data_IF_500891527892
#
_entry.id   IF_500891527892
#
_cell.length_a   1.000
_cell.length_b   1.000
_cell.length_c   1.000
_cell.angle_alpha   90.00
_cell.angle_beta   90.00
_cell.angle_gamma   90.00
#
_symmetry.space_group_name_H-M   'P 1'
#
loop_
_entity.id
_entity.type
_entity.pdbx_description
1 polymer ?
#
# COMPACT_ATOMS: atom_id res chain seq x y z
N UNK A 1 22.84 -15.72 14.86
CA UNK A 1 22.17 -14.29 15.46
C UNK A 1 20.97 -14.42 15.47
N UNK A 2 19.70 -14.52 16.34
CA UNK A 2 18.80 -14.62 16.69
C UNK A 2 17.97 -13.61 16.13
N UNK A 3 16.43 -14.00 15.13
CA UNK A 3 15.71 -12.92 15.01
C UNK A 3 15.05 -11.44 15.61
N UNK A 4 15.68 -11.93 17.46
CA UNK A 4 15.15 -10.87 18.06
C UNK A 4 16.32 -9.62 18.25
N UNK A 5 17.63 -10.36 17.95
CA UNK A 5 19.03 -9.25 18.45
C UNK A 5 18.61 -8.71 16.68
N UNK A 6 18.27 -8.79 15.74
CA UNK A 6 18.17 -8.21 14.75
C UNK A 6 17.14 -7.48 14.58
N UNK A 7 16.19 -7.58 15.20
CA UNK A 7 15.02 -6.63 15.24
C UNK A 7 15.83 -5.59 16.88
N UNK A 8 15.85 -5.95 17.37
CA UNK A 8 16.39 -5.01 18.39
C UNK A 8 17.62 -3.78 17.94
N UNK A 9 18.23 -4.29 16.80
CA UNK A 9 19.41 -3.78 16.08
C UNK A 9 18.92 -2.53 15.51
N UNK A 10 17.66 -3.42 14.60
CA UNK A 10 16.77 -2.16 13.63
C UNK A 10 16.25 -1.47 14.53
N UNK A 11 15.71 -1.52 15.86
CA UNK A 11 14.85 -0.61 16.90
C UNK A 11 15.82 0.49 17.18
N UNK A 12 16.33 0.09 18.22
CA UNK A 12 18.58 0.96 17.87
C UNK A 12 18.44 2.12 16.61
N UNK A 13 18.47 1.51 15.20
CA UNK A 13 18.81 2.27 14.40
C UNK A 13 18.16 3.44 14.37
N UNK A 14 16.95 3.09 14.09
CA UNK A 14 15.82 3.66 13.97
C UNK A 14 15.33 5.04 14.78
N UNK A 15 15.55 4.52 16.39
CA UNK A 15 15.73 5.65 16.98
C UNK A 15 16.70 6.57 17.32
N UNK A 16 17.72 6.22 17.12
CA UNK A 16 18.73 7.29 16.30
C UNK A 16 18.88 8.00 14.96
N UNK A 17 17.81 7.41 14.03
CA UNK A 17 18.00 8.49 12.62
C UNK A 17 16.46 9.36 13.49
N UNK A 18 15.69 9.19 13.64
CA UNK A 18 14.31 9.93 14.81
C UNK A 18 14.93 11.00 14.76
N UNK A 19 16.01 10.70 15.93
CA UNK A 19 16.78 11.59 17.47
C UNK A 19 17.95 12.20 16.49
N UNK A 20 18.54 12.48 15.19
CA UNK A 20 19.21 12.86 14.31
C UNK A 20 17.70 14.01 13.54
N UNK A 21 17.17 13.11 13.19
CA UNK A 21 16.26 14.12 12.29
C UNK A 21 15.27 14.96 12.77
N UNK A 22 15.02 14.68 14.13
CA UNK A 22 14.44 15.99 15.25
C UNK A 22 14.94 17.19 15.03
N UNK A 23 15.87 17.32 14.76
CA UNK A 23 16.79 18.80 15.03
C UNK A 23 17.65 18.50 13.66
N UNK A 24 16.92 19.11 12.82
CA UNK A 24 17.10 18.92 10.78
C UNK A 24 18.55 20.16 10.73
N UNK A 25 18.78 21.02 11.17
CA UNK A 25 19.68 22.01 11.41
C UNK A 25 20.99 21.40 11.42
N UNK A 26 20.63 20.53 12.43
CA UNK A 26 22.14 19.94 13.13
C UNK A 26 22.21 18.29 12.16
N UNK A 27 21.54 17.90 11.01
CA UNK A 27 21.57 16.76 10.93
C UNK A 27 22.84 16.21 10.01
N UNK A 28 23.22 17.12 9.01
CA UNK A 28 24.22 17.09 8.13
C UNK A 28 24.23 15.46 7.75
N UNK A 29 26.06 15.42 8.00
CA UNK A 29 26.47 14.27 7.97
C UNK A 29 26.09 13.31 8.76
N UNK A 30 25.47 13.86 9.76
CA UNK A 30 25.31 12.62 11.32
C UNK A 30 23.85 11.83 10.40
N UNK A 31 23.18 12.75 9.85
CA UNK A 31 21.65 12.62 9.43
C UNK A 31 22.21 10.97 8.33
N UNK A 32 22.92 11.25 7.42
CA UNK A 32 23.07 10.24 6.43
C UNK A 32 24.14 8.77 7.36
N UNK A 33 24.44 9.60 7.41
CA UNK A 33 25.41 8.05 8.73
C UNK A 33 23.72 7.49 9.25
N UNK A 34 23.49 7.93 10.03
CA UNK A 34 21.93 7.56 10.84
C UNK A 34 21.20 6.49 9.77
N UNK A 35 20.61 7.26 8.90
CA UNK A 35 20.00 6.64 7.47
C UNK A 35 20.89 4.98 6.71
N UNK A 36 21.78 5.06 6.39
CA UNK A 36 22.67 4.24 6.20
C UNK A 36 22.98 3.28 7.49
N UNK A 37 23.42 3.53 8.56
CA UNK A 37 22.74 2.31 9.83
C UNK A 37 21.48 1.90 10.24
N UNK A 38 20.53 3.02 9.72
CA UNK A 38 19.13 2.54 9.48
C UNK A 38 18.77 0.95 8.56
N UNK A 39 19.15 1.70 7.35
CA UNK A 39 19.14 0.97 5.99
C UNK A 39 19.64 -0.28 6.25
N UNK A 40 20.93 -0.53 6.87
CA UNK A 40 21.45 -1.93 7.35
C UNK A 40 21.28 -2.95 7.76
N UNK A 41 20.72 -1.97 9.29
CA UNK A 41 19.98 -2.86 10.08
C UNK A 41 18.51 -3.28 9.79
N UNK A 42 17.76 -2.55 8.77
CA UNK A 42 17.05 -2.91 7.90
C UNK A 42 16.95 -4.49 6.99
N UNK A 43 17.98 -4.20 6.73
CA UNK A 43 18.63 -5.25 5.07
C UNK A 43 18.91 -6.63 6.29
N UNK A 44 19.66 -6.36 7.31
CA UNK A 44 19.33 -7.53 8.08
C UNK A 44 18.93 -8.10 9.09
N UNK A 45 17.56 -7.47 9.37
CA UNK A 45 16.34 -7.79 9.61
C UNK A 45 15.69 -8.46 8.85
N UNK A 46 15.66 -8.30 7.30
CA UNK A 46 15.05 -8.97 6.54
C UNK A 46 15.77 -10.01 5.66
N UNK A 47 16.80 -10.18 5.38
CA UNK A 47 17.69 -11.10 5.74
C UNK A 47 17.27 -12.69 6.37
N UNK A 48 17.23 -12.04 8.11
CA UNK A 48 17.34 -12.85 8.86
C UNK A 48 16.07 -13.29 8.89
N UNK A 49 14.62 -12.34 8.45
CA UNK A 49 13.76 -12.98 8.80
C UNK A 49 13.30 -14.03 7.37
N UNK A 50 14.21 -13.89 5.93
CA UNK A 50 13.95 -14.60 5.10
C UNK A 50 14.14 -15.91 5.56
N UNK A 51 15.76 -16.24 6.22
CA UNK A 51 16.37 -17.23 6.68
C UNK A 51 15.55 -18.16 7.35
N UNK A 52 14.52 -17.64 8.01
CA UNK A 52 14.29 -18.30 9.60
C UNK A 52 12.95 -18.98 9.35
N UNK A 53 12.14 -17.87 8.46
CA UNK A 53 10.29 -18.46 8.06
C UNK A 53 9.93 -18.87 6.59
N UNK A 54 11.06 -18.36 5.55
CA UNK A 54 11.19 -18.76 4.59
C UNK A 54 9.81 -17.98 3.96
N UNK A 55 9.77 -16.94 4.30
CA UNK A 55 9.04 -15.56 3.99
C UNK A 55 10.02 -14.68 3.37
N UNK A 56 9.32 -14.27 2.54
CA UNK A 56 9.52 -12.66 1.62
C UNK A 56 10.09 -11.74 2.49
N UNK A 57 11.32 -10.67 2.37
CA UNK A 57 11.83 -9.49 3.46
C UNK A 57 10.38 -8.59 3.66
N UNK A 58 10.10 -8.45 5.04
CA UNK A 58 8.72 -7.31 4.82
C UNK A 58 8.90 -5.98 4.54
N UNK A 59 10.30 -6.02 3.81
CA UNK A 59 11.03 -4.83 2.99
C UNK A 59 11.17 -4.93 1.53
N UNK A 60 10.45 -6.21 0.96
CA UNK A 60 10.61 -7.10 -0.19
C UNK A 60 10.12 -5.75 -1.32
N UNK A 61 9.07 -5.60 -1.33
CA UNK A 61 8.17 -4.03 -2.10
C UNK A 61 8.61 -2.88 -1.61
N UNK A 62 9.74 -2.62 -0.67
CA UNK A 62 10.55 -1.14 -1.04
C UNK A 62 11.86 -1.42 -1.37
N UNK A 63 12.30 -2.68 -1.59
CA UNK A 63 14.17 -2.75 -2.26
C UNK A 63 13.33 -3.24 -3.49
N UNK A 64 12.43 -3.88 -4.54
CA UNK A 64 12.49 -4.06 -5.79
C UNK A 64 12.21 -2.28 -6.54
N UNK A 65 11.70 -1.23 -5.85
CA UNK A 65 11.26 0.36 -6.18
C UNK A 65 12.80 0.68 -6.35
N UNK A 66 13.85 0.15 -5.52
CA UNK A 66 15.30 0.93 -5.30
C UNK A 66 16.84 0.14 -6.23
N UNK A 67 16.09 -0.49 -7.02
CA UNK A 67 17.45 -1.40 -7.60
C UNK A 67 17.39 -0.92 -9.15
N UNK A 68 16.70 0.18 -9.66
CA UNK A 68 16.72 0.52 -11.20
C UNK A 68 17.46 1.75 -11.68
N UNK A 69 18.41 1.99 -10.66
CA UNK A 69 19.49 2.66 -10.89
C UNK A 69 20.82 2.25 -10.45
N UNK A 70 21.30 0.99 -10.71
CA UNK A 70 22.61 0.19 -11.43
C UNK A 70 22.45 -0.61 -12.32
N UNK A 71 22.61 0.31 -13.37
CA UNK A 71 24.15 -0.63 -14.64
C UNK A 71 24.32 -2.02 -14.40
N UNK A 72 24.31 -3.29 -14.33
CA UNK A 72 25.42 -3.96 -15.50
C UNK A 72 25.21 -5.49 -14.96
N UNK A 73 24.62 -6.16 -15.85
CA UNK A 73 24.61 -7.56 -16.01
C UNK A 73 24.51 -8.71 -14.76
N UNK A 74 23.39 -9.03 -15.20
CA UNK A 74 23.05 -10.34 -14.43
C UNK A 74 21.85 -11.12 -15.62
N UNK A 75 22.64 -11.82 -16.64
CA UNK A 75 21.83 -12.83 -17.34
C UNK A 75 21.55 -13.91 -16.50
N UNK A 76 20.11 -13.96 -17.20
CA UNK A 76 19.51 -15.44 -17.16
C UNK A 76 18.18 -15.36 -16.32
N UNK A 77 17.22 -15.26 -17.14
CA UNK A 77 15.80 -15.66 -17.62
C UNK A 77 15.71 -17.18 -16.41
N UNK A 78 14.17 -16.03 -15.97
CA UNK A 78 13.00 -16.54 -15.37
C UNK A 78 11.88 -17.20 -17.16
N UNK A 79 12.75 -18.38 -17.58
CA UNK A 79 11.63 -18.83 -18.43
C UNK A 79 10.43 -19.47 -18.08
N UNK A 80 9.16 -18.33 -18.48
CA UNK A 80 7.91 -18.68 -19.03
C UNK A 80 7.08 -17.35 -18.58
N UNK A 81 7.03 -16.29 -19.23
CA UNK A 81 6.45 -15.58 -19.29
C UNK A 81 5.73 -14.95 -20.23
N UNK A 82 4.19 -15.86 -20.30
CA UNK A 82 3.47 -15.66 -21.84
C UNK A 82 3.57 -14.57 -21.87
N UNK A 83 3.49 -13.61 -22.93
CA UNK A 83 2.55 -12.59 -23.43
C UNK A 83 1.81 -12.32 -22.91
N UNK A 84 1.51 -11.69 -21.46
CA UNK A 84 0.15 -10.71 -21.15
C UNK A 84 0.57 -9.07 -21.22
N UNK A 85 -0.45 -8.79 -21.79
CA UNK A 85 -0.21 -7.27 -21.49
C UNK A 85 -0.80 -7.03 -20.32
N UNK A 86 -0.22 -6.34 -19.73
CA UNK A 86 -0.31 -5.96 -18.28
C UNK A 86 -0.63 -4.43 -18.38
N UNK A 87 -1.93 -3.81 -18.44
CA UNK A 87 -2.32 -2.94 -18.04
C UNK A 87 -2.63 -2.48 -16.43
N UNK A 88 -1.75 -1.20 -16.44
CA UNK A 88 -2.41 -0.59 -14.79
C UNK A 88 -2.74 0.50 -15.26
N UNK A 89 -3.93 1.31 -14.74
CA UNK A 89 -4.65 2.19 -14.66
C UNK A 89 -5.53 2.85 -13.23
N UNK A 90 -4.58 3.66 -13.23
CA UNK A 90 -5.03 4.55 -11.59
C UNK A 90 -5.57 5.74 -11.66
N UNK A 91 -6.41 5.66 -11.25
CA UNK A 91 -7.68 7.45 -10.76
C UNK A 91 -7.57 7.73 -9.54
N UNK A 92 -7.84 9.04 -9.24
CA UNK A 92 -8.79 8.87 -7.73
C UNK A 92 -9.92 9.80 -8.45
N UNK A 93 -11.07 9.68 -7.24
CA UNK A 93 -12.24 10.26 -7.83
C UNK A 93 -12.81 10.53 -6.30
N UNK A 94 -13.05 12.03 -6.53
CA UNK A 94 -13.27 12.88 -5.21
C UNK A 94 -15.14 12.50 -5.92
N UNK A 95 -16.35 12.41 -5.09
CA UNK A 95 -17.58 13.00 -4.83
C UNK A 95 -18.40 13.43 -4.34
N UNK A 96 -19.21 14.47 -4.07
CA UNK A 96 -19.95 15.11 -3.10
C UNK A 96 -21.48 14.23 -2.98
N UNK A 97 -21.93 13.81 -1.74
CA UNK A 97 -23.31 12.91 -2.25
C UNK A 97 -24.16 14.18 -1.28
N UNK A 98 -24.75 15.55 -2.53
CA UNK A 98 -25.93 15.97 -2.37
C UNK A 98 -27.30 15.82 -1.64
N UNK A 99 -27.18 14.10 -1.69
CA UNK A 99 -28.66 14.37 -1.35
C UNK A 99 -28.50 12.44 -0.93
N UNK A 100 -28.46 12.51 0.91
CA UNK A 100 -27.37 11.43 1.15
C UNK A 100 -28.82 10.42 1.07
N UNK A 101 -30.41 10.62 1.37
CA UNK A 101 -31.28 9.65 1.67
C UNK A 101 -31.78 8.96 0.36
N UNK A 102 -31.71 9.87 -0.55
CA UNK A 102 -31.60 9.25 -2.13
C UNK A 102 -30.38 8.43 -2.74
N UNK A 103 -29.13 8.33 -1.84
CA UNK A 103 -28.01 7.59 -2.13
C UNK A 103 -28.18 6.59 -1.30
N UNK A 104 -28.65 6.47 0.15
CA UNK A 104 -28.70 4.98 0.65
C UNK A 104 -29.27 4.31 0.09
N UNK A 105 -30.78 4.43 -0.22
CA UNK A 105 -32.00 4.42 -0.90
C UNK A 105 -31.42 3.60 -2.14
N UNK A 106 -30.25 3.97 -3.22
CA UNK A 106 -29.45 3.55 -4.13
C UNK A 106 -29.39 2.40 -3.62
N UNK A 107 -28.06 2.52 -2.76
CA UNK A 107 -27.13 1.58 -2.27
C UNK A 107 -27.81 0.29 -2.16
N UNK A 108 -29.02 0.37 -1.19
CA UNK A 108 -29.62 -0.54 -0.38
C UNK A 108 -30.43 -1.35 -1.99
N UNK A 109 -31.42 -0.75 -2.59
CA UNK A 109 -31.88 -0.87 -4.07
C UNK A 109 -30.57 -2.08 -4.96
N UNK A 110 -29.48 -1.24 -4.81
CA UNK A 110 -28.07 -2.37 -5.68
C UNK A 110 -27.71 -3.45 -5.33
N UNK A 111 -27.87 -3.45 -3.99
CA UNK A 111 -27.68 -4.22 -2.93
C UNK A 111 -28.21 -5.54 -2.52
N UNK A 112 -29.62 -5.13 -3.23
CA UNK A 112 -30.83 -6.22 -2.71
C UNK A 112 -30.20 -7.53 -2.81
N UNK A 113 -29.89 -8.08 -4.52
CA UNK A 113 -29.36 -9.37 -4.81
C UNK A 113 -27.63 -9.38 -3.90
N UNK A 114 -27.55 -8.79 -3.22
CA UNK A 114 -25.92 -8.91 -2.35
C UNK A 114 -25.98 -9.93 -1.59
N UNK A 115 -24.97 -10.40 -1.09
CA UNK A 115 -24.56 -11.14 0.30
C UNK A 115 -25.76 -10.39 1.74
N UNK A 116 -26.04 -10.94 2.32
CA UNK A 116 -26.33 -10.51 3.58
C UNK A 116 -25.73 -10.02 4.78
N UNK A 117 -24.22 -9.78 4.22
CA UNK A 117 -23.73 -8.93 5.01
C UNK A 117 -23.23 -7.56 4.27
N UNK A 118 -23.48 -7.72 2.94
CA UNK A 118 -23.20 -6.19 2.19
C UNK A 118 -24.98 -5.26 2.47
N UNK A 119 -25.59 -6.07 2.70
CA UNK A 119 -27.38 -5.36 3.13
C UNK A 119 -27.19 -4.49 4.04
N UNK A 120 -26.72 -4.84 5.49
CA UNK A 120 -26.77 -4.08 6.63
C UNK A 120 -25.66 -2.80 6.89
N UNK A 121 -26.05 -1.72 6.02
CA UNK A 121 -25.73 -0.71 5.80
C UNK A 121 -25.92 0.30 6.69
N UNK A 122 -24.95 0.77 7.94
CA UNK A 122 -25.24 1.77 8.98
C UNK A 122 -25.83 3.45 8.34
N UNK A 123 -25.94 3.54 7.49
CA UNK A 123 -26.70 4.90 6.80
C UNK A 123 -25.13 5.61 6.19
N UNK A 124 -24.01 5.73 7.16
CA UNK A 124 -22.88 6.14 5.97
C UNK A 124 -22.59 5.96 4.25
N UNK A 125 -22.68 7.38 3.82
CA UNK A 125 -22.47 7.09 2.51
C UNK A 125 -20.96 6.99 2.14
N UNK A 126 -20.59 6.91 2.94
CA UNK A 126 -19.08 5.96 2.30
C UNK A 126 -19.32 4.31 2.40
N UNK A 127 -19.66 4.09 3.42
CA UNK A 127 -19.75 2.58 3.51
C UNK A 127 -20.70 2.11 2.34
N UNK A 128 -21.39 2.67 2.31
CA UNK A 128 -22.31 2.80 0.89
C UNK A 128 -22.08 2.68 -0.12
N UNK A 129 -21.08 3.50 -0.69
CA UNK A 129 -19.96 3.47 -1.60
C UNK A 129 -18.98 2.35 -1.46
N UNK A 130 -18.54 1.61 -0.59
CA UNK A 130 -17.44 0.99 -0.62
C UNK A 130 -18.01 -0.35 -0.51
N UNK A 131 -19.24 -0.64 -0.52
CA UNK A 131 -20.39 -1.72 -0.08
C UNK A 131 -20.66 -2.09 -2.00
N UNK A 132 -21.06 -0.78 -2.41
CA UNK A 132 -21.56 -1.19 -3.63
C UNK A 132 -20.28 -1.18 -5.02
N UNK A 133 -19.32 -0.53 -5.19
CA UNK A 133 -17.51 -1.07 -5.26
C UNK A 133 -17.24 -2.04 -5.18
N UNK A 134 -17.27 -3.07 -3.86
CA UNK A 134 -17.10 -4.36 -3.91
C UNK A 134 -17.86 -5.26 -4.40
N UNK A 135 -19.53 -4.84 -4.80
CA UNK A 135 -20.47 -5.44 -5.49
C UNK A 135 -20.86 -5.37 -6.43
N UNK A 136 -20.03 -4.69 -7.22
CA UNK A 136 -20.65 -3.92 -8.94
C UNK A 136 -20.14 -5.05 -9.83
N UNK A 137 -19.75 -6.36 -9.73
CA UNK A 137 -19.14 -7.23 -9.94
C UNK A 137 -17.88 -6.70 -11.48
N UNK A 138 -17.16 -5.62 -10.99
CA UNK A 138 -16.78 -5.04 -11.83
C UNK A 138 -15.11 -6.21 -12.98
N UNK A 139 -15.14 -7.02 -11.58
CA UNK A 139 -13.85 -8.18 -11.42
C UNK A 139 -14.52 -8.83 -12.11
N UNK A 140 -15.91 -9.71 -12.02
CA UNK A 140 -16.62 -10.91 -12.68
C UNK A 140 -16.76 -10.24 -14.04
N UNK A 141 -17.50 -9.41 -14.58
CA UNK A 141 -17.50 -8.56 -16.03
C UNK A 141 -16.34 -8.75 -16.93
N UNK A 142 -15.22 -8.13 -15.99
CA UNK A 142 -13.96 -8.21 -16.74
C UNK A 142 -13.63 -9.57 -16.86
N UNK A 143 -13.63 -10.33 -15.73
CA UNK A 143 -13.19 -11.83 -16.30
C UNK A 143 -13.63 -12.76 -17.06
N UNK A 144 -15.22 -11.89 -17.36
CA UNK A 144 -15.74 -12.88 -18.39
C UNK A 144 -15.66 -12.60 -20.16
N UNK A 145 -13.99 -11.51 -19.83
CA UNK A 145 -13.50 -10.86 -20.80
C UNK A 145 -12.21 -11.11 -21.03
N UNK A 146 -11.30 -11.88 -20.14
CA UNK A 146 -10.39 -13.13 -19.87
C UNK A 146 -9.68 -11.96 -19.25
N UNK A 147 -9.98 -10.42 -18.38
CA UNK A 147 -9.32 -9.93 -17.71
C UNK A 147 -9.11 -10.38 -16.23
N UNK A 148 -8.05 -10.48 -16.13
CA UNK A 148 -7.86 -11.33 -14.48
C UNK A 148 -7.17 -9.75 -13.62
N UNK A 149 -8.06 -9.42 -12.67
CA UNK A 149 -7.94 -8.66 -11.32
C UNK A 149 -6.57 -9.23 -10.47
N UNK A 150 -5.50 -8.55 -10.89
CA UNK A 150 -4.49 -9.36 -10.00
C UNK A 150 -4.25 -8.26 -8.13
N UNK A 151 -4.67 -7.12 -8.47
CA UNK A 151 -5.26 -6.37 -7.13
C UNK A 151 -6.57 -5.44 -6.85
N UNK A 152 -7.04 -5.09 -6.04
CA UNK A 152 -8.02 -4.76 -6.10
C UNK A 152 -7.93 -4.15 -4.79
N UNK A 153 -6.99 -2.47 -4.92
CA UNK A 153 -7.09 -1.72 -3.61
C UNK A 153 -7.68 -0.45 -3.92
N UNK A 154 -8.81 -0.58 -3.00
CA UNK A 154 -9.84 0.89 -3.02
C UNK A 154 -9.44 1.57 -1.75
N UNK A 155 -9.26 2.50 -1.73
CA UNK A 155 -9.65 3.11 -0.05
C UNK A 155 -11.23 4.34 -0.23
N UNK A 156 -11.70 3.98 0.55
CA UNK A 156 -13.26 4.82 1.24
C UNK A 156 -12.50 6.09 2.29
N UNK A 157 -12.22 7.50 2.11
CA UNK A 157 -12.06 8.10 3.19
C UNK A 157 -13.25 8.91 3.44
N UNK A 158 -13.69 9.48 4.27
CA UNK A 158 -14.46 10.41 4.80
C UNK A 158 -14.14 11.60 4.85
N UNK A 159 -14.58 12.66 4.00
CA UNK A 159 -14.41 14.15 4.05
C UNK A 159 -13.96 15.12 5.56
N UNK A 160 -14.68 14.20 6.37
CA UNK A 160 -14.58 15.22 7.62
C UNK A 160 -12.99 14.80 8.24
N UNK A 161 -11.92 14.31 7.58
CA UNK A 161 -10.88 14.31 7.69
C UNK A 161 -10.17 15.47 7.46
N UNK A 162 -9.90 16.62 7.89
CA UNK A 162 -9.06 17.37 7.71
C UNK A 162 -8.01 16.48 6.71
N UNK A 163 -7.40 16.66 4.97
CA UNK A 163 -6.96 16.37 4.42
C UNK A 163 -5.48 17.11 5.08
N UNK A 164 -4.53 17.02 4.94
CA UNK A 164 -3.79 17.03 5.55
C UNK A 164 -3.14 18.59 4.34
N UNK A 165 -3.21 19.14 4.99
CA UNK A 165 -2.35 20.91 4.47
C UNK A 165 -1.37 20.48 3.23
N UNK A 166 -1.43 20.08 1.77
CA UNK A 166 -0.23 20.32 1.09
C UNK A 166 0.94 21.22 1.39
N UNK A 167 2.01 21.19 2.24
CA UNK A 167 2.58 22.14 2.88
C UNK A 167 3.44 22.48 1.22
N UNK A 168 2.87 23.63 0.88
CA UNK A 168 3.70 23.42 -0.78
C UNK A 168 5.16 24.36 -0.65
N UNK A 169 5.78 23.38 -0.21
CA UNK A 169 7.62 23.79 0.49
C UNK A 169 7.56 24.48 -0.44
N UNK A 170 8.74 25.99 -0.61
CA UNK A 170 9.29 26.92 -0.84
C UNK A 170 10.56 26.11 -1.00
#
# INVERSE_FOLDING_TARGET
MSMQDRLDELIVALRQHAQVMSAPDQAGEAGIEAFEALRRAAAAYGECVREQTHWDSPFAELEEDSWEDSSEELDATSEAEQDRDLLVVSGTWTFEVTDRDAWSRFAADQLESATPALRQLSGDPAEAASALLSHDGLSAWLGAHGVALLADDWTVRDTEEELPEDDPEE
#
